data_IF_756478179061
#
_entry.id   IF_756478179061
#
_cell.length_a   1.000
_cell.length_b   1.000
_cell.length_c   1.000
_cell.angle_alpha   90.00
_cell.angle_beta   90.00
_cell.angle_gamma   90.00
#
_symmetry.space_group_name_H-M   'P 1'
#
loop_
_entity.id
_entity.type
_entity.pdbx_description
1 polymer ?
#
# COMPACT_ATOMS: atom_id res chain seq x y z
N UNK A 1 -21.33 -11.22 -10.73
CA UNK A 1 -20.07 -11.54 -10.25
C UNK A 1 -20.54 -12.21 -9.26
N UNK A 2 -19.46 -13.25 -9.70
CA UNK A 2 -19.42 -14.59 -8.02
C UNK A 2 -17.79 -13.53 -7.20
N UNK A 3 -17.78 -13.75 -5.89
CA UNK A 3 -16.77 -13.46 -5.40
C UNK A 3 -15.55 -13.88 -5.57
N UNK A 4 -15.68 -14.96 -6.65
CA UNK A 4 -14.72 -15.70 -6.57
C UNK A 4 -13.21 -14.76 -7.78
N UNK A 5 -13.72 -13.71 -8.45
CA UNK A 5 -13.02 -12.74 -9.25
C UNK A 5 -11.79 -11.62 -8.43
N UNK A 6 -11.76 -11.67 -7.43
CA UNK A 6 -11.12 -10.75 -7.30
C UNK A 6 -9.60 -11.73 -6.56
N UNK A 7 -8.54 -11.64 -7.38
CA UNK A 7 -7.44 -12.03 -7.38
C UNK A 7 -6.55 -11.12 -6.98
N UNK A 8 -6.30 -10.47 -5.79
CA UNK A 8 -4.81 -10.15 -5.72
C UNK A 8 -3.64 -9.93 -6.19
N UNK A 9 -2.77 -9.54 -6.61
CA UNK A 9 -1.74 -9.74 -7.41
C UNK A 9 -0.63 -9.00 -6.23
N UNK A 10 0.28 -9.38 -5.45
CA UNK A 10 1.49 -9.05 -5.45
C UNK A 10 2.85 -9.01 -6.29
N UNK A 11 3.22 -7.60 -6.37
CA UNK A 11 4.45 -7.30 -7.14
C UNK A 11 5.62 -6.98 -6.41
N UNK A 12 6.71 -8.00 -5.98
CA UNK A 12 7.85 -7.52 -5.46
C UNK A 12 8.53 -6.32 -6.18
N UNK A 13 9.29 -4.88 -5.14
CA UNK A 13 10.01 -4.04 -5.72
C UNK A 13 11.55 -4.66 -6.12
N UNK A 14 11.83 -4.01 -7.29
CA UNK A 14 13.00 -4.31 -7.80
C UNK A 14 13.92 -3.01 -6.86
N UNK A 15 15.66 -3.71 -7.05
CA UNK A 15 16.28 -2.25 -6.30
C UNK A 15 16.04 -1.06 -7.41
N UNK A 16 16.31 -1.23 -8.84
CA UNK A 16 15.61 -0.23 -9.30
C UNK A 16 14.50 0.67 -9.12
N UNK A 17 13.38 -0.03 -8.53
CA UNK A 17 12.15 0.22 -8.34
C UNK A 17 12.16 1.07 -7.01
N UNK A 18 12.70 0.66 -5.96
CA UNK A 18 12.85 0.74 -4.72
C UNK A 18 13.82 2.63 -4.43
N UNK A 19 14.65 2.52 -5.89
CA UNK A 19 15.15 4.22 -5.84
C UNK A 19 14.08 4.99 -6.67
N UNK A 20 12.91 4.60 -6.99
CA UNK A 20 11.94 5.46 -7.75
C UNK A 20 10.70 5.93 -6.85
N UNK A 21 10.61 7.55 -5.95
CA UNK A 21 9.57 7.68 -5.44
C UNK A 21 8.30 7.31 -5.69
N UNK A 22 8.22 7.18 -7.44
CA UNK A 22 6.86 7.29 -7.45
C UNK A 22 6.10 5.80 -7.82
N UNK A 23 7.33 5.57 -8.12
CA UNK A 23 7.24 3.89 -7.93
C UNK A 23 6.79 3.14 -6.84
N UNK A 24 7.57 3.74 -5.46
CA UNK A 24 7.58 3.05 -3.92
C UNK A 24 6.26 3.54 -3.86
N UNK A 25 5.71 5.15 -3.84
CA UNK A 25 4.57 5.62 -3.94
C UNK A 25 2.89 4.81 -4.07
N UNK A 26 3.47 4.57 -5.51
CA UNK A 26 2.57 3.79 -5.97
C UNK A 26 2.17 2.33 -5.18
N UNK A 27 3.38 1.51 -5.31
CA UNK A 27 2.74 0.32 -5.34
C UNK A 27 2.64 0.01 -3.75
N UNK A 28 3.14 0.61 -2.53
CA UNK A 28 2.90 0.83 -1.23
C UNK A 28 1.47 1.49 -0.90
N UNK A 29 0.83 2.33 -1.56
CA UNK A 29 -0.33 2.63 -1.73
C UNK A 29 -1.58 2.02 -2.15
N UNK A 30 -1.14 1.24 -3.31
CA UNK A 30 -2.34 0.01 -3.65
C UNK A 30 -2.11 -1.22 -2.48
N UNK A 31 -0.77 -1.32 -1.70
CA UNK A 31 -1.12 -2.42 -1.14
C UNK A 31 -1.69 -2.25 0.07
N UNK A 32 -1.62 -1.00 0.75
CA UNK A 32 -2.21 -0.86 1.84
C UNK A 32 -3.54 -0.72 1.30
N UNK A 33 -4.13 -0.31 0.38
CA UNK A 33 -5.56 0.03 0.42
C UNK A 33 -6.28 -1.47 -0.37
N UNK A 34 -5.25 -2.24 -0.64
CA UNK A 34 -5.58 -3.39 -0.91
C UNK A 34 -6.03 -4.57 0.17
N UNK A 35 -5.16 -4.24 1.32
CA UNK A 35 -4.93 -4.56 2.62
C UNK A 35 -6.00 -4.65 3.08
N UNK A 36 -6.75 -3.15 3.08
CA UNK A 36 -7.76 -2.54 3.88
C UNK A 36 -9.16 -3.28 3.10
N UNK A 37 -8.83 -3.16 1.86
CA UNK A 37 -10.11 -4.24 1.26
C UNK A 37 -10.43 -5.50 1.22
N UNK A 38 -9.20 -6.34 1.42
CA UNK A 38 -9.11 -7.63 1.98
C UNK A 38 -9.61 -8.07 3.56
N UNK A 39 -9.46 -6.81 3.96
CA UNK A 39 -9.73 -7.48 5.97
C UNK A 39 -11.30 -7.12 5.69
N UNK A 40 -12.03 -6.14 5.00
CA UNK A 40 -13.28 -5.86 5.42
C UNK A 40 -13.81 -6.65 4.98
N UNK A 41 -13.74 -7.46 3.69
CA UNK A 41 -14.16 -8.57 3.07
C UNK A 41 -14.38 -10.05 3.98
N UNK A 42 -13.39 -9.86 4.79
CA UNK A 42 -13.79 -10.76 6.14
C UNK A 42 -14.36 -10.24 7.76
N UNK A 43 -14.78 -9.17 7.95
CA UNK A 43 -15.50 -8.73 8.55
C UNK A 43 -14.81 -7.91 9.29
N UNK A 44 -13.40 -7.76 9.10
CA UNK A 44 -11.96 -7.56 9.59
C UNK A 44 -12.47 -5.54 9.29
N UNK A 45 -12.51 -4.86 10.32
CA UNK A 45 -12.16 -3.60 9.92
C UNK A 45 -11.05 -2.39 10.60
N UNK A 46 -10.08 -1.92 10.16
CA UNK A 46 -8.80 -1.49 10.48
C UNK A 46 -9.30 -0.42 10.91
N UNK A 47 -8.79 0.30 12.75
CA UNK A 47 -9.21 1.32 12.21
C UNK A 47 -8.51 2.27 11.62
N UNK A 48 -9.50 3.50 11.89
CA UNK A 48 -8.45 4.95 10.87
C UNK A 48 -7.46 5.31 11.08
N UNK A 49 -6.82 5.27 12.45
CA UNK A 49 -5.70 6.05 13.31
C UNK A 49 -4.63 4.68 12.80
N UNK A 50 -5.02 3.47 12.51
CA UNK A 50 -3.91 2.57 12.00
C UNK A 50 -3.74 2.74 10.31
N UNK A 51 -4.82 3.19 9.53
CA UNK A 51 -4.49 3.07 8.36
C UNK A 51 -3.72 4.83 8.09
N UNK A 52 -4.26 6.01 8.88
CA UNK A 52 -3.72 6.81 8.46
C UNK A 52 -2.62 7.29 8.40
N UNK A 53 -1.78 6.27 10.11
CA UNK A 53 -0.22 5.97 10.51
C UNK A 53 0.52 5.11 9.56
N UNK A 54 -0.15 4.32 8.76
CA UNK A 54 0.38 3.56 7.46
C UNK A 54 1.08 4.62 6.31
N UNK A 55 0.06 5.11 5.36
CA UNK A 55 0.10 6.03 4.82
C UNK A 55 0.99 7.48 4.96
N UNK A 56 1.04 7.87 6.81
CA UNK A 56 2.17 8.76 7.03
C UNK A 56 3.43 8.02 6.57
N UNK A 57 3.59 7.04 7.06
CA UNK A 57 5.15 6.60 7.14
C UNK A 57 5.12 5.93 5.41
N UNK A 58 4.60 5.87 4.98
CA UNK A 58 4.84 5.95 3.75
C UNK A 58 5.18 7.53 2.78
N UNK A 59 4.76 8.26 3.30
CA UNK A 59 4.88 9.89 3.29
C UNK A 59 6.19 10.40 3.25
N UNK A 60 6.20 10.19 4.78
CA UNK A 60 8.17 10.65 5.78
C UNK A 60 8.50 10.02 4.60
N UNK A 61 8.98 8.21 4.32
CA UNK A 61 9.66 8.03 3.11
C UNK A 61 9.66 8.23 2.23
N UNK A 62 8.86 8.78 1.51
CA UNK A 62 8.34 9.27 0.33
C UNK A 62 9.54 11.18 0.22
N UNK A 63 9.55 11.59 1.35
CA UNK A 63 10.02 13.02 1.54
C UNK A 63 11.48 12.33 2.09
N UNK A 64 12.08 11.35 2.62
CA UNK A 64 13.60 11.07 2.77
C UNK A 64 14.13 10.79 1.54
N UNK A 65 13.54 9.68 0.60
CA UNK A 65 13.74 9.60 -0.90
C UNK A 65 14.21 11.01 -1.27
N UNK A 66 13.55 11.75 -1.58
CA UNK A 66 13.38 13.25 -2.10
C UNK A 66 14.64 14.21 -1.77
N UNK A 67 14.93 14.24 -0.11
CA UNK A 67 15.61 14.63 0.45
C UNK A 67 17.02 14.14 0.32
N UNK A 68 17.76 15.68 -0.37
CA UNK A 68 19.19 14.93 -0.67
C UNK A 68 20.14 14.23 0.51
#
# INVERSE_FOLDING_TARGET
MTEQDKNVYLMLGTDAEKKRPSVVAGAVNDTIYTMKVVAESYGVVFSDAVIDQLYKELDEHLNRMQAP
#
